data_IF_590697623370
#
_entry.id   IF_590697623370
#
_cell.length_a   1.000
_cell.length_b   1.000
_cell.length_c   1.000
_cell.angle_alpha   90.00
_cell.angle_beta   90.00
_cell.angle_gamma   90.00
#
_symmetry.space_group_name_H-M   'P 1'
#
loop_
_entity.id
_entity.type
_entity.pdbx_description
1 polymer ?
#
# COMPACT_ATOMS: atom_id res chain seq x y z
N UNK A 1 -7.06 14.71 3.83
CA UNK A 1 -6.68 13.77 3.30
C UNK A 1 -6.74 15.03 2.11
N UNK A 2 -6.08 14.38 1.02
CA UNK A 2 -5.82 14.93 -0.60
C UNK A 2 -6.91 14.32 -1.25
N UNK A 3 -6.52 13.50 -2.48
CA UNK A 3 -6.96 12.86 -3.65
C UNK A 3 -7.07 11.57 -3.31
N UNK A 4 -7.97 10.94 -3.84
CA UNK A 4 -8.15 9.36 -4.22
C UNK A 4 -7.29 8.76 -5.14
N UNK A 5 -6.21 8.14 -4.59
CA UNK A 5 -5.54 7.71 -5.73
C UNK A 5 -5.42 6.24 -5.98
N UNK A 6 -6.07 4.92 -5.38
CA UNK A 6 -6.82 3.97 -5.86
C UNK A 6 -8.18 3.82 -5.54
N UNK A 7 -9.08 2.67 -6.22
CA UNK A 7 -10.17 2.04 -5.60
C UNK A 7 -9.87 0.75 -6.14
N UNK A 8 -10.75 0.32 -5.17
CA UNK A 8 -11.27 -1.11 -5.18
C UNK A 8 -12.61 -1.73 -5.26
N UNK A 9 -13.13 -2.67 -4.86
CA UNK A 9 -14.44 -2.93 -4.79
C UNK A 9 -15.32 -2.37 -3.53
N UNK A 10 -14.27 -3.22 -2.06
CA UNK A 10 -14.98 -2.10 -0.95
C UNK A 10 -14.18 -1.38 -0.53
N UNK A 11 -13.21 -0.52 -0.85
CA UNK A 11 -12.21 -0.04 -0.32
C UNK A 11 -11.88 1.83 -1.45
N UNK A 12 -11.21 2.53 -0.70
CA UNK A 12 -10.79 3.90 -1.68
C UNK A 12 -9.30 4.30 -0.99
N UNK A 13 -8.14 4.02 -1.38
CA UNK A 13 -7.08 4.56 -0.88
C UNK A 13 -6.68 5.96 -1.36
N UNK A 14 -6.42 6.97 -0.20
CA UNK A 14 -6.37 8.45 -0.73
C UNK A 14 -5.28 9.27 0.13
N UNK A 15 -3.90 9.43 -0.86
CA UNK A 15 -2.94 10.57 -0.09
C UNK A 15 -3.54 11.17 0.98
N UNK A 16 -2.16 11.28 1.79
CA UNK A 16 -2.26 11.68 3.26
C UNK A 16 -1.18 12.00 3.26
N UNK A 17 -1.10 13.46 4.01
CA UNK A 17 -0.04 14.21 4.56
C UNK A 17 -0.15 14.19 5.84
N UNK A 18 1.16 14.10 6.87
CA UNK A 18 0.81 14.27 8.61
C UNK A 18 1.06 15.49 8.40
N UNK A 19 0.20 16.03 9.41
CA UNK A 19 -0.11 17.68 9.96
C UNK A 19 1.81 17.81 10.54
N UNK A 20 2.01 18.99 9.88
CA UNK A 20 3.06 19.67 10.22
C UNK A 20 4.50 18.87 9.85
N UNK A 21 4.49 18.32 8.81
CA UNK A 21 5.61 17.18 8.20
C UNK A 21 5.86 17.54 6.77
N UNK A 22 6.57 16.96 6.36
CA UNK A 22 6.33 16.68 5.06
C UNK A 22 5.82 15.45 4.48
N UNK A 23 5.68 14.45 4.73
CA UNK A 23 5.74 12.73 5.29
C UNK A 23 4.55 12.96 4.54
N UNK A 24 4.03 11.97 3.46
CA UNK A 24 3.17 11.82 2.98
C UNK A 24 2.88 9.73 3.50
N UNK A 25 1.40 9.53 3.32
CA UNK A 25 0.81 8.60 3.54
C UNK A 25 -0.11 7.87 2.47
N UNK A 26 -0.36 6.53 2.60
CA UNK A 26 -1.53 6.14 1.71
C UNK A 26 -2.52 5.92 2.92
N UNK A 27 -3.82 6.28 2.59
CA UNK A 27 -5.14 6.02 3.80
C UNK A 27 -5.95 5.29 3.18
N UNK A 28 -6.30 4.28 3.15
CA UNK A 28 -6.89 2.53 2.70
C UNK A 28 -7.67 3.29 3.65
N UNK A 29 -9.29 3.65 2.94
CA UNK A 29 -10.79 3.39 3.89
C UNK A 29 -11.52 2.08 2.97
N UNK A 30 -11.97 1.04 4.17
CA UNK A 30 -13.02 0.27 3.86
C UNK A 30 -13.88 0.19 4.34
N UNK A 31 -14.74 -0.59 3.75
CA UNK A 31 -15.94 -0.41 4.39
C UNK A 31 -15.76 -1.88 5.28
N UNK A 32 -16.99 -1.15 6.72
CA UNK A 32 -16.31 -1.94 8.15
C UNK A 32 -17.52 -3.47 7.97
N UNK A 33 -18.09 -3.96 6.73
CA UNK A 33 -18.39 -5.08 6.41
C UNK A 33 -17.63 -5.99 6.12
N UNK A 34 -16.04 -5.48 5.78
CA UNK A 34 -15.02 -6.31 5.55
C UNK A 34 -13.90 -6.37 6.86
N UNK A 35 -14.35 -6.08 7.97
CA UNK A 35 -13.71 -6.27 9.03
C UNK A 35 -13.03 -7.56 9.89
N UNK A 36 -14.03 -8.51 9.75
CA UNK A 36 -13.06 -9.39 9.89
C UNK A 36 -11.73 -9.74 9.29
N UNK A 37 -12.08 -9.67 7.35
CA UNK A 37 -10.69 -9.61 6.73
C UNK A 37 -9.50 -8.54 6.45
N UNK A 38 -9.92 -7.33 7.30
CA UNK A 38 -9.07 -6.18 7.28
C UNK A 38 -7.82 -6.46 8.72
N UNK A 39 -8.80 -6.97 9.79
CA UNK A 39 -7.84 -7.47 10.56
C UNK A 39 -7.67 -8.60 10.95
N UNK A 40 -7.42 -9.58 9.99
CA UNK A 40 -6.58 -10.37 9.38
C UNK A 40 -5.48 -10.18 8.58
N UNK A 41 -5.78 -8.90 7.44
CA UNK A 41 -4.65 -8.46 6.85
C UNK A 41 -3.92 -7.77 8.17
N UNK A 42 -4.21 -6.99 8.79
CA UNK A 42 -3.48 -5.85 9.82
C UNK A 42 -2.52 -6.64 10.51
N UNK A 43 -2.86 -7.96 11.15
CA UNK A 43 -2.03 -9.01 12.09
C UNK A 43 -0.87 -9.54 11.03
N UNK A 44 -1.13 -9.50 9.45
CA UNK A 44 -0.18 -9.96 8.99
C UNK A 44 0.64 -8.78 8.27
N UNK A 45 0.25 -7.93 7.96
CA UNK A 45 1.54 -6.44 8.12
C UNK A 45 2.06 -6.20 8.99
N UNK A 46 1.46 -6.46 10.47
CA UNK A 46 1.89 -6.22 11.80
C UNK A 46 3.31 -7.34 12.26
N UNK A 47 3.13 -8.76 11.44
CA UNK A 47 3.87 -9.01 11.44
C UNK A 47 5.42 -9.04 10.69
N UNK A 48 5.26 -8.32 9.57
CA UNK A 48 5.75 -7.98 8.58
C UNK A 48 7.08 -7.05 8.82
N UNK A 49 8.04 -6.69 8.83
CA UNK A 49 9.05 -6.10 8.80
C UNK A 49 10.45 -5.63 8.16
N UNK A 50 10.00 -5.41 6.42
CA UNK A 50 11.25 -5.68 5.48
C UNK A 50 11.05 -4.31 4.39
N UNK A 51 12.33 -4.27 3.97
CA UNK A 51 12.43 -3.08 3.16
C UNK A 51 11.22 -3.75 2.03
N UNK A 52 11.21 -4.66 1.68
CA UNK A 52 10.30 -5.09 0.53
C UNK A 52 8.86 -5.26 0.28
N UNK A 53 8.48 -4.95 1.93
CA UNK A 53 7.12 -5.14 2.02
C UNK A 53 6.82 -3.90 2.44
N UNK A 54 5.65 -3.66 2.05
CA UNK A 54 4.62 -2.14 2.29
C UNK A 54 4.28 -1.91 3.71
N UNK A 55 5.15 -0.99 4.14
CA UNK A 55 5.16 -0.66 5.60
C UNK A 55 3.91 -0.30 6.08
N UNK A 56 3.29 -1.02 7.03
CA UNK A 56 2.05 -0.37 7.95
C UNK A 56 2.65 0.16 9.23
N UNK A 57 1.60 1.57 9.38
CA UNK A 57 1.90 2.17 10.72
C UNK A 57 0.69 2.41 11.60
N UNK A 58 -0.55 2.09 11.16
CA UNK A 58 -1.87 2.24 12.43
C UNK A 58 -3.03 1.93 11.77
N UNK A 59 -3.72 1.37 12.43
CA UNK A 59 -5.57 1.46 11.57
C UNK A 59 -6.28 2.12 13.00
N UNK A 60 -7.85 2.63 12.30
CA UNK A 60 -8.61 3.42 13.19
C UNK A 60 -9.98 2.82 12.58
N UNK A 61 -10.76 2.64 13.51
CA UNK A 61 -12.24 2.34 12.94
C UNK A 61 -13.24 3.89 13.21
N UNK A 62 -14.06 3.72 12.17
CA UNK A 62 -15.08 4.66 12.48
C UNK A 62 -16.54 4.13 12.58
N UNK A 63 -17.61 4.62 12.45
CA UNK A 63 -18.95 4.27 12.35
C UNK A 63 -18.97 2.94 11.05
N UNK A 64 -18.65 3.41 9.83
CA UNK A 64 -19.01 3.10 8.48
C UNK A 64 -17.77 2.69 8.04
N UNK A 65 -16.44 2.75 8.36
CA UNK A 65 -15.67 2.03 7.81
C UNK A 65 -14.19 1.93 8.58
N UNK A 66 -13.18 0.99 8.36
CA UNK A 66 -12.14 0.88 8.67
C UNK A 66 -10.71 1.96 8.23
N UNK A 67 -9.78 2.75 8.98
CA UNK A 67 -8.97 3.12 7.75
C UNK A 67 -7.47 2.21 8.49
N UNK A 68 -6.56 2.38 7.54
CA UNK A 68 -5.21 1.72 7.26
C UNK A 68 -4.60 3.35 7.01
N UNK A 69 -3.47 3.18 8.07
CA UNK A 69 -2.26 4.09 7.18
C UNK A 69 -0.80 3.17 6.96
N UNK A 70 -0.73 3.29 5.66
CA UNK A 70 0.00 2.78 4.54
C UNK A 70 0.90 3.61 4.19
N UNK A 71 2.74 3.20 3.76
CA UNK A 71 3.53 3.87 3.32
C UNK A 71 3.29 4.44 1.72
N UNK A 72 3.16 5.51 1.83
CA UNK A 72 3.37 5.85 0.32
C UNK A 72 4.24 5.91 -0.88
N UNK A 73 3.69 4.98 -1.83
CA UNK A 73 4.77 4.62 -2.77
C UNK A 73 4.48 5.34 -4.36
N UNK A 74 5.09 6.12 -4.17
CA UNK A 74 4.95 7.24 -4.86
C UNK A 74 5.37 6.84 -6.53
N UNK A 75 5.92 5.73 -6.79
CA UNK A 75 6.50 5.32 -8.01
C UNK A 75 5.25 4.25 -8.58
N UNK A 76 3.90 4.15 -8.10
CA UNK A 76 2.87 3.43 -8.34
C UNK A 76 2.93 2.00 -8.30
N UNK A 77 2.25 0.93 -9.08
CA UNK A 77 2.39 -0.22 -9.19
C UNK A 77 3.25 -0.86 -10.71
N UNK A 78 3.85 -1.88 -10.70
CA UNK A 78 4.83 -2.64 -11.20
C UNK A 78 4.13 -2.85 -12.58
N UNK A 79 2.81 -3.32 -12.55
CA UNK A 79 2.45 -3.47 -13.73
C UNK A 79 1.64 -2.35 -14.50
N UNK A 80 1.44 -1.34 -13.92
CA UNK A 80 1.13 0.13 -15.01
C UNK A 80 2.86 0.47 -15.21
N UNK A 81 3.98 0.20 -14.84
CA UNK A 81 5.09 0.71 -14.94
C UNK A 81 5.27 -0.67 -16.31
N UNK A 82 5.13 -1.67 -16.75
CA UNK A 82 5.51 -2.50 -17.30
C UNK A 82 4.59 -2.33 -19.08
N UNK A 83 3.47 -1.89 -18.74
CA UNK A 83 2.45 -0.93 -19.62
C UNK A 83 2.77 0.50 -20.44
N UNK A 84 3.23 1.05 -19.34
CA UNK A 84 4.31 2.23 -19.91
C UNK A 84 5.40 2.14 -20.86
N UNK A 85 6.13 1.64 -20.15
CA UNK A 85 7.52 0.91 -20.84
C UNK A 85 7.66 -0.49 -21.19
N UNK A 86 7.02 -0.57 -22.73
CA UNK A 86 7.15 -2.03 -23.48
C UNK A 86 8.35 -2.70 -23.45
N UNK A 87 8.93 -2.37 -23.15
CA UNK A 87 10.48 -3.48 -22.92
C UNK A 87 11.35 -2.72 -21.66
N UNK A 88 11.45 -2.82 -20.21
CA UNK A 88 12.73 -2.64 -19.19
C UNK A 88 13.87 -3.33 -19.33
N UNK A 89 15.07 -2.55 -19.25
CA UNK A 89 16.18 -3.28 -19.40
C UNK A 89 16.23 -4.83 -18.48
N UNK A 90 17.52 -5.64 -18.86
CA UNK A 90 17.26 -7.15 -18.31
C UNK A 90 17.99 -6.49 -17.00
N UNK A 91 18.43 -5.55 -16.54
CA UNK A 91 18.97 -5.40 -15.18
C UNK A 91 18.06 -4.76 -14.09
N UNK A 92 17.24 -4.52 -14.92
CA UNK A 92 15.99 -3.86 -14.50
C UNK A 92 15.00 -4.59 -14.05
N UNK A 93 14.53 -5.83 -14.67
CA UNK A 93 13.77 -6.96 -14.46
C UNK A 93 14.74 -8.13 -13.65
N UNK A 94 15.80 -8.12 -13.43
CA UNK A 94 16.57 -9.00 -12.23
C UNK A 94 16.44 -8.25 -11.13
N UNK A 95 16.92 -6.38 -10.79
CA UNK A 95 16.56 -6.36 -9.50
C UNK A 95 15.24 -6.06 -8.75
N UNK A 96 14.05 -6.01 -9.70
CA UNK A 96 12.80 -6.23 -9.11
C UNK A 96 12.52 -7.73 -8.93
N UNK A 97 13.03 -8.60 -9.41
CA UNK A 97 12.90 -10.24 -9.00
C UNK A 97 13.55 -10.38 -7.61
N UNK A 98 14.59 -9.94 -7.86
CA UNK A 98 15.65 -10.04 -6.19
C UNK A 98 15.08 -9.52 -5.54
N UNK A 99 14.25 -8.49 -5.62
CA UNK A 99 13.26 -7.80 -4.57
C UNK A 99 12.24 -8.58 -4.40
N UNK A 100 11.43 -8.73 -4.79
CA UNK A 100 10.35 -9.81 -4.91
C UNK A 100 10.39 -11.21 -4.10
N UNK A 101 11.65 -12.09 -4.29
CA UNK A 101 12.15 -12.93 -3.67
C UNK A 101 13.06 -12.48 -2.59
N UNK A 102 13.12 -11.63 -1.96
CA UNK A 102 13.57 -11.06 -0.97
C UNK A 102 12.73 -10.83 0.40
N UNK A 103 11.21 -10.32 -1.01
CA UNK A 103 10.10 -10.34 0.11
C UNK A 103 9.68 -11.46 1.04
N UNK A 104 9.64 -12.25 -0.37
CA UNK A 104 8.72 -13.28 0.10
C UNK A 104 9.69 -14.57 1.15
N UNK A 105 11.10 -14.69 1.55
CA UNK A 105 11.83 -15.58 2.20
C UNK A 105 11.27 -14.54 3.70
#
# INVERSE_FOLDING_TARGET
>A
IYEAIGRGKHSVVYKGRKKKTITYYAIKSVEKSQKPRVLQEVRTMHALDSRNILKFYAWYETTNHLWLILEYCVGGDLMSLLRQDMRLPESSMHDFGRDLVTALH
#
